data_IF_777168229405
#
_entry.id   IF_777168229405
#
_cell.length_a   1.000
_cell.length_b   1.000
_cell.length_c   1.000
_cell.angle_alpha   90.00
_cell.angle_beta   90.00
_cell.angle_gamma   90.00
#
_symmetry.space_group_name_H-M   'P 1'
#
loop_
_entity.id
_entity.type
_entity.pdbx_description
1 polymer ?
#
# COMPACT_ATOMS: atom_id res chain seq x y z
N UNK A 1 2.83 -0.66 -16.92
CA UNK A 1 1.97 -0.96 -15.97
C UNK A 1 1.35 0.46 -15.40
N UNK A 2 2.28 1.05 -14.39
CA UNK A 2 2.42 2.55 -14.25
C UNK A 2 1.65 3.85 -14.60
N UNK A 3 1.65 3.94 -16.02
CA UNK A 3 1.07 4.62 -17.22
C UNK A 3 -0.42 4.11 -17.28
N UNK A 4 -0.61 2.99 -17.18
CA UNK A 4 -2.12 2.31 -17.81
C UNK A 4 -2.78 2.73 -16.56
N UNK A 5 -2.39 2.88 -15.37
CA UNK A 5 -3.32 3.07 -14.31
C UNK A 5 -3.09 4.27 -13.69
N UNK A 6 -2.50 5.14 -13.87
CA UNK A 6 -2.50 6.37 -14.04
C UNK A 6 -2.98 7.22 -14.86
N UNK A 7 -3.55 7.11 -16.11
CA UNK A 7 -4.01 7.48 -17.22
C UNK A 7 -5.85 6.64 -17.30
N UNK A 8 -6.10 5.66 -16.53
CA UNK A 8 -6.94 5.04 -16.68
C UNK A 8 -8.32 6.01 -15.55
N UNK A 9 -9.50 5.91 -16.71
CA UNK A 9 -10.71 6.97 -16.18
C UNK A 9 -11.66 6.08 -15.73
N UNK A 10 -11.67 5.11 -15.58
CA UNK A 10 -12.87 4.20 -14.78
C UNK A 10 -12.61 3.96 -13.15
N UNK A 11 -13.35 3.16 -12.90
CA UNK A 11 -13.58 3.24 -11.08
C UNK A 11 -12.53 2.33 -11.14
N UNK A 12 -11.43 3.01 -10.32
CA UNK A 12 -10.30 2.19 -9.79
C UNK A 12 -10.57 1.50 -8.15
N UNK A 13 -10.83 0.69 -7.41
CA UNK A 13 -10.59 0.25 -6.73
C UNK A 13 -9.41 -0.84 -6.18
N UNK A 14 -8.90 -0.57 -4.76
CA UNK A 14 -8.20 -1.34 -4.58
C UNK A 14 -7.99 -1.99 -3.05
N UNK A 15 -7.62 -3.33 -3.17
CA UNK A 15 -7.82 -4.14 -1.87
C UNK A 15 -6.15 -4.86 -1.50
N UNK A 16 -5.88 -4.47 -0.59
CA UNK A 16 -4.47 -5.12 -0.27
C UNK A 16 -4.61 -6.12 1.05
N UNK A 17 -4.33 -7.20 0.08
CA UNK A 17 -4.48 -8.53 1.24
C UNK A 17 -3.36 -8.73 2.13
N UNK A 18 -2.33 -8.27 1.35
CA UNK A 18 -1.17 -8.93 2.47
C UNK A 18 0.54 -7.65 2.32
N UNK A 19 1.19 -7.99 1.54
CA UNK A 19 2.45 -7.45 1.16
C UNK A 19 2.48 -6.09 0.12
N UNK A 20 1.86 -4.58 0.51
CA UNK A 20 2.20 -3.65 -0.47
C UNK A 20 3.70 -3.10 0.19
N UNK A 21 4.53 -2.94 -0.39
CA UNK A 21 5.92 -2.54 -0.65
C UNK A 21 6.59 -1.45 -1.64
N UNK A 22 6.73 -0.51 -1.41
CA UNK A 22 7.30 0.46 -1.95
C UNK A 22 6.51 1.06 -2.90
N UNK A 23 7.04 0.71 -4.37
CA UNK A 23 6.68 0.60 -6.09
C UNK A 23 5.31 -0.07 -6.27
N UNK A 24 5.59 -1.78 -5.50
CA UNK A 24 4.33 -2.42 -5.57
C UNK A 24 3.34 -1.82 -5.05
N UNK A 25 3.13 -1.07 -3.99
CA UNK A 25 1.77 -0.55 -3.77
C UNK A 25 1.33 0.32 -4.73
N UNK A 26 2.32 1.60 -5.22
CA UNK A 26 2.26 2.71 -6.09
C UNK A 26 1.55 2.39 -7.72
N UNK A 27 2.82 1.32 -7.96
CA UNK A 27 2.14 0.63 -8.82
C UNK A 27 0.43 0.36 -10.01
N UNK A 28 0.36 -0.39 -8.28
CA UNK A 28 -1.09 -1.66 -8.09
C UNK A 28 -2.12 -0.73 -7.74
N UNK A 29 -1.87 0.49 -7.91
CA UNK A 29 -3.17 1.69 -7.66
C UNK A 29 -3.19 2.04 -6.48
N UNK A 30 -1.59 2.60 -5.69
CA UNK A 30 -2.03 3.10 -4.55
C UNK A 30 -2.38 4.85 -4.08
N UNK A 31 -2.42 5.11 -3.37
CA UNK A 31 -3.09 6.52 -2.55
C UNK A 31 -3.07 7.39 -3.75
N UNK A 32 -1.42 7.68 -4.00
CA UNK A 32 -1.36 8.67 -4.97
C UNK A 32 -1.46 8.70 -6.54
N UNK A 33 -2.39 7.61 -7.23
CA UNK A 33 -3.18 7.33 -8.41
C UNK A 33 -4.50 7.54 -7.93
N UNK A 34 -5.27 8.27 -6.89
CA UNK A 34 -6.55 8.22 -6.85
C UNK A 34 -7.41 7.65 -6.92
N UNK A 35 -7.32 6.10 -6.31
CA UNK A 35 -8.48 4.98 -6.18
C UNK A 35 -9.42 5.77 -6.10
N UNK A 36 -10.86 5.07 -6.06
CA UNK A 36 -11.85 5.81 -5.65
C UNK A 36 -11.93 4.88 -4.26
N UNK A 37 -11.69 3.59 -4.04
CA UNK A 37 -11.33 3.22 -2.69
C UNK A 37 -10.43 2.09 -2.76
N UNK A 38 -9.25 2.36 -1.42
CA UNK A 38 -8.98 1.43 -1.07
C UNK A 38 -8.79 1.20 0.70
N UNK A 39 -8.90 -0.25 0.59
CA UNK A 39 -9.30 -0.82 1.88
C UNK A 39 -8.11 -1.82 1.60
N UNK A 40 -7.92 -2.42 3.13
CA UNK A 40 -6.95 -3.26 3.25
C UNK A 40 -7.54 -4.28 4.46
N UNK A 41 -7.16 -5.42 4.65
CA UNK A 41 -7.42 -6.87 5.34
C UNK A 41 -6.79 -6.35 6.72
N UNK A 42 -6.92 -7.12 7.46
CA UNK A 42 -5.93 -7.18 8.98
C UNK A 42 -4.57 -7.53 8.89
N UNK A 43 -4.46 -8.57 8.21
CA UNK A 43 -3.13 -9.15 7.29
C UNK A 43 -2.08 -7.77 6.88
N UNK A 44 -2.19 -6.96 6.22
CA UNK A 44 -1.80 -6.41 5.59
C UNK A 44 -0.91 -5.44 6.08
N UNK A 45 0.39 -5.15 5.48
CA UNK A 45 1.55 -4.97 5.47
C UNK A 45 2.07 -3.62 4.85
N UNK A 46 1.93 -2.31 4.79
CA UNK A 46 1.85 -0.93 3.98
C UNK A 46 3.22 -0.17 3.97
N UNK A 47 4.75 -0.32 3.70
CA UNK A 47 5.43 0.16 3.71
C UNK A 47 6.66 0.65 2.77
N UNK A 48 7.53 0.98 2.65
CA UNK A 48 8.68 1.30 1.29
C UNK A 48 9.43 0.00 1.60
N UNK A 49 9.46 -1.17 2.70
CA UNK A 49 10.08 -2.40 2.58
C UNK A 49 9.79 -3.37 3.40
N UNK A 50 9.87 -4.10 3.20
CA UNK A 50 9.11 -5.45 4.15
C UNK A 50 10.56 -5.43 5.42
N UNK A 51 10.38 -5.71 6.81
CA UNK A 51 10.93 -5.76 8.06
C UNK A 51 12.33 -6.03 7.67
N UNK A 52 12.42 -7.41 7.30
CA UNK A 52 13.62 -8.19 7.24
C UNK A 52 15.12 -6.94 6.20
N UNK A 53 13.75 -7.01 5.03
CA UNK A 53 14.83 -6.02 4.25
C UNK A 53 15.44 -4.74 5.06
N UNK A 54 14.45 -3.90 5.79
CA UNK A 54 14.71 -2.93 6.04
C UNK A 54 16.48 -2.74 7.26
N UNK A 55 15.92 -3.80 8.41
CA UNK A 55 16.87 -4.49 8.84
C UNK A 55 17.86 -4.29 8.25
N UNK A 56 18.25 -5.28 7.22
CA UNK A 56 19.50 -5.46 6.64
C UNK A 56 20.25 -4.09 5.83
N UNK A 57 19.43 -3.38 5.59
CA UNK A 57 20.28 -2.06 4.99
C UNK A 57 20.07 -1.22 5.69
N UNK A 58 18.88 -0.46 6.48
CA UNK A 58 19.43 0.38 7.64
C UNK A 58 19.96 0.00 8.86
N UNK A 59 19.42 -0.85 9.46
CA UNK A 59 20.24 -1.26 10.51
C UNK A 59 21.50 -2.45 10.84
N UNK A 60 21.72 -2.19 9.49
CA UNK A 60 23.25 -3.56 9.39
C UNK A 60 24.54 -3.07 10.28
N UNK A 61 24.49 -1.74 10.20
CA UNK A 61 25.84 -1.37 11.51
C UNK A 61 25.63 -1.67 12.89
N UNK A 62 24.14 -1.78 13.34
CA UNK A 62 24.03 -1.47 14.09
C UNK A 62 23.79 -3.20 14.62
N UNK A 63 23.52 -3.72 13.91
CA UNK A 63 23.53 -5.14 13.64
C UNK A 63 24.79 -6.16 14.41
N UNK A 64 25.62 -5.60 13.33
CA UNK A 64 27.36 -6.10 12.72
C UNK A 64 27.99 -5.53 14.50
N UNK A 65 27.43 -4.61 14.97
CA UNK A 65 28.18 -4.19 15.85
C UNK A 65 27.68 -5.01 17.61
N UNK A 66 26.39 -5.59 17.40
CA UNK A 66 26.21 -5.95 18.62
C UNK A 66 27.05 -7.03 19.02
N UNK A 67 26.54 -7.69 20.21
CA UNK A 67 27.34 -8.97 21.01
C UNK A 67 27.12 -10.18 20.60
N UNK A 68 25.38 -9.59 20.20
CA UNK A 68 24.34 -11.08 19.77
C UNK A 68 23.89 -10.54 18.17
N UNK A 69 24.79 -10.67 17.37
CA UNK A 69 24.06 -10.06 16.21
C UNK A 69 22.59 -10.78 15.83
N UNK A 70 22.41 -11.81 15.66
CA UNK A 70 21.32 -12.92 15.27
C UNK A 70 19.83 -12.47 16.30
N UNK A 71 20.09 -11.79 17.74
CA UNK A 71 19.26 -11.43 18.71
C UNK A 71 18.92 -9.84 18.34
N UNK A 72 19.60 -9.23 17.94
CA UNK A 72 19.47 -8.14 18.04
C UNK A 72 19.17 -7.63 16.22
N UNK A 73 19.36 -8.80 15.35
CA UNK A 73 18.49 -8.68 14.14
C UNK A 73 16.79 -9.03 14.63
N UNK A 74 16.88 -10.07 15.48
CA UNK A 74 15.29 -10.49 15.65
C UNK A 74 14.14 -9.58 16.55
N UNK A 75 15.14 -8.88 17.63
CA UNK A 75 14.46 -7.70 18.06
C UNK A 75 14.13 -6.63 16.64
N UNK A 76 15.22 -6.04 16.21
CA UNK A 76 14.74 -4.57 15.34
C UNK A 76 13.67 -5.15 14.39
N UNK A 77 13.67 -6.54 13.42
CA UNK A 77 12.51 -7.24 12.88
C UNK A 77 11.30 -6.62 13.06
N UNK A 78 11.26 -7.42 14.69
CA UNK A 78 9.78 -7.18 15.37
C UNK A 78 9.27 -5.71 15.53
N UNK A 79 10.42 -5.22 16.34
CA UNK A 79 10.27 -3.88 16.58
C UNK A 79 9.79 -3.02 15.06
N UNK A 80 10.41 -3.04 13.89
CA UNK A 80 9.97 -2.81 12.49
C UNK A 80 8.69 -3.16 12.15
N UNK A 81 8.49 -4.29 12.59
CA UNK A 81 7.02 -5.45 12.13
C UNK A 81 5.53 -4.14 12.47
N UNK A 82 5.91 -3.80 13.82
CA UNK A 82 5.10 -2.80 14.52
C UNK A 82 4.74 -1.38 14.11
N UNK A 83 5.73 -0.98 13.07
CA UNK A 83 5.80 0.60 12.42
C UNK A 83 5.32 0.15 10.72
N UNK A 84 5.14 -1.56 10.38
CA UNK A 84 4.62 -1.44 9.19
C UNK A 84 3.23 -1.89 9.03
N UNK A 85 2.74 -2.50 10.32
CA UNK A 85 0.75 -2.69 10.43
C UNK A 85 0.19 -1.46 9.58
N UNK A 86 -1.14 -2.25 9.51
CA UNK A 86 -1.91 -1.54 8.37
C UNK A 86 -2.68 -0.72 9.38
N UNK A 87 -2.40 -0.97 10.60
CA UNK A 87 -3.47 0.48 11.31
C UNK A 87 -2.87 1.82 11.06
N UNK A 88 -1.10 1.75 10.90
CA UNK A 88 -0.38 2.79 10.94
C UNK A 88 -0.44 3.47 9.54
N UNK A 89 -0.73 2.45 8.83
CA UNK A 89 -1.02 2.67 7.44
C UNK A 89 -2.37 3.64 7.36
N UNK A 90 -3.28 3.15 7.75
CA UNK A 90 -4.67 3.40 7.49
C UNK A 90 -5.02 4.62 8.60
N UNK A 91 -4.20 5.13 9.81
CA UNK A 91 -3.76 6.25 10.86
C UNK A 91 -3.02 7.68 9.72
N UNK A 92 -2.37 7.15 8.73
CA UNK A 92 -1.42 8.61 7.81
C UNK A 92 -2.14 8.27 6.24
N UNK A 93 -3.32 7.62 6.36
CA UNK A 93 -4.57 7.73 5.25
C UNK A 93 -3.64 6.89 4.02
N UNK A 94 -3.45 6.03 3.94
CA UNK A 94 -2.80 5.33 2.71
C UNK A 94 -4.18 4.15 2.60
N UNK A 95 -5.04 3.73 3.21
CA UNK A 95 -5.83 3.42 3.10
C UNK A 95 -7.17 3.56 3.50
N UNK A 96 -8.23 3.62 3.02
CA UNK A 96 -9.53 4.11 3.29
C UNK A 96 -9.99 3.56 4.77
N UNK A 97 -10.27 2.29 4.51
CA UNK A 97 -10.90 0.86 5.59
C UNK A 97 -10.00 -0.35 5.90
N UNK A 98 -10.02 -0.22 7.30
CA UNK A 98 -9.58 -2.18 7.15
C UNK A 98 -10.52 -2.55 7.11
N UNK A 99 -10.78 -3.80 6.30
CA UNK A 99 -11.67 -4.49 6.50
C UNK A 99 -12.03 -6.07 6.73
N UNK A 100 -12.72 -6.85 7.37
CA UNK A 100 -12.86 -8.11 7.28
C UNK A 100 -13.22 -8.55 6.27
N UNK A 101 -12.16 -9.52 6.01
CA UNK A 101 -12.00 -10.27 4.66
C UNK A 101 -13.27 -10.97 4.12
N UNK A 102 -14.06 -11.02 4.65
CA UNK A 102 -15.88 -11.62 4.37
C UNK A 102 -16.46 -10.16 3.88
N UNK A 103 -16.20 -9.18 4.17
CA UNK A 103 -16.90 -7.99 3.81
C UNK A 103 -16.28 -7.41 2.57
N UNK A 104 -14.96 -7.90 1.81
CA UNK A 104 -14.52 -7.79 0.81
C UNK A 104 -15.64 -7.54 -0.68
N UNK A 105 -16.45 -8.65 -1.21
CA UNK A 105 -17.26 -8.52 -1.98
C UNK A 105 -18.70 -7.22 -1.33
N UNK A 106 -19.02 -7.42 -0.71
CA UNK A 106 -20.25 -6.42 -0.30
C UNK A 106 -19.45 -5.01 -0.70
N UNK A 107 -18.66 -4.98 -0.15
CA UNK A 107 -17.15 -3.61 -0.48
C UNK A 107 -17.41 -2.75 -1.82
N UNK A 108 -16.42 -3.58 -2.53
CA UNK A 108 -16.44 -3.70 -3.97
C UNK A 108 -17.50 -3.79 -4.72
N UNK A 109 -18.64 -3.94 -4.13
CA UNK A 109 -20.24 -3.78 -4.96
C UNK A 109 -20.44 -2.63 -4.56
N UNK A 110 -20.82 -1.97 -3.57
CA UNK A 110 -20.69 -0.47 -2.62
C UNK A 110 -20.08 0.15 -3.38
N UNK A 111 -18.44 0.00 -3.33
CA UNK A 111 -17.90 1.32 -4.40
C UNK A 111 -18.28 0.81 -5.67
N UNK A 112 -18.97 0.08 -6.25
CA UNK A 112 -18.73 -0.09 -7.81
C UNK A 112 -20.03 0.93 -7.71
N UNK A 113 -21.21 0.63 -6.88
CA UNK A 113 -22.33 1.40 -7.34
C UNK A 113 -22.39 2.80 -6.96
N UNK A 114 -21.31 3.68 -6.06
CA UNK A 114 -21.10 4.55 -5.48
C UNK A 114 -20.20 5.45 -6.67
N UNK A 115 -19.43 4.69 -7.54
CA UNK A 115 -18.78 4.92 -8.53
C UNK A 115 -19.44 4.79 -10.11
N UNK A 116 -20.81 4.58 -9.84
CA UNK A 116 -21.21 4.56 -11.74
C UNK A 116 -21.29 5.84 -12.23
N UNK A 117 -21.91 6.87 -11.75
CA UNK A 117 -21.78 7.83 -12.08
C UNK A 117 -20.58 9.04 -12.45
N UNK A 118 -19.55 7.78 -12.30
CA UNK A 118 -18.29 8.90 -12.46
C UNK A 118 -17.75 8.86 -13.39
N UNK A 119 -17.59 10.54 -13.91
CA UNK A 119 -16.88 11.14 -15.13
C UNK A 119 -15.77 11.60 -14.79
N UNK A 120 -14.76 10.96 -15.68
CA UNK A 120 -13.45 11.70 -15.32
C UNK A 120 -12.84 12.72 -17.17
N UNK A 121 -12.94 13.61 -16.90
CA UNK A 121 -11.84 14.32 -17.77
C UNK A 121 -10.58 14.56 -17.85
N UNK A 122 -10.21 13.86 -18.75
CA UNK A 122 -8.80 13.80 -19.23
C UNK A 122 -8.18 15.00 -20.48
N UNK A 123 -6.98 15.71 -20.52
CA UNK A 123 -6.69 16.15 -21.69
C UNK A 123 -6.64 15.16 -22.95
N UNK A 124 -7.29 15.49 -24.02
CA UNK A 124 -7.35 14.50 -25.34
C UNK A 124 -5.29 14.13 -25.64
N UNK A 125 -4.78 14.81 -25.41
CA UNK A 125 -3.04 14.57 -25.55
C UNK A 125 -2.84 13.65 -24.41
N UNK A 126 -2.27 12.60 -25.17
CA UNK A 126 -1.81 10.86 -24.66
C UNK A 126 -0.06 12.18 -23.87
N UNK A 127 0.17 12.20 -22.44
CA UNK A 127 1.56 11.89 -21.95
C UNK A 127 2.02 11.12 -21.39
N UNK A 128 3.31 10.99 -21.31
CA UNK A 128 3.91 10.22 -20.25
C UNK A 128 3.39 10.03 -19.22
N UNK A 129 4.18 9.61 -18.25
CA UNK A 129 3.79 8.91 -16.82
C UNK A 129 3.61 10.61 -15.76
N UNK A 130 2.23 10.83 -15.56
CA UNK A 130 2.44 12.41 -15.30
C UNK A 130 2.34 11.74 -13.63
N UNK A 131 3.08 12.93 -12.87
CA UNK A 131 2.82 12.45 -11.57
C UNK A 131 1.76 13.27 -11.22
N UNK A 132 1.05 12.54 -10.55
CA UNK A 132 -0.18 12.96 -9.69
C UNK A 132 -0.50 13.50 -8.02
#
# INVERSE_FOLDING_TARGET
MLHAVASATVPKITVVLRKAYGAGYYVMNGRAYEPDLIVAWPSAEISVMGAEGAVEIVFRKQVEAAEDPAAEKAKLIDAYRGLIDVYVAAGNGMVDDVIDPRETRPTIIRALQVAESKKVERPWKKRGVVPV
#
